data_IF_908502903791
#
_entry.id   IF_908502903791
#
_cell.length_a   1.000
_cell.length_b   1.000
_cell.length_c   1.000
_cell.angle_alpha   90.00
_cell.angle_beta   90.00
_cell.angle_gamma   90.00
#
_symmetry.space_group_name_H-M   'P 1'
#
loop_
_entity.id
_entity.type
_entity.pdbx_description
1 polymer ?
#
# COMPACT_ATOMS: atom_id res chain seq x y z
N UNK A 1 4.88 -16.77 -15.62
CA UNK A 1 3.86 -17.78 -14.55
C UNK A 1 2.53 -17.92 -15.53
N UNK A 2 1.65 -18.50 -15.81
CA UNK A 2 0.92 -19.28 -16.29
C UNK A 2 -0.20 -20.70 -15.65
N UNK A 3 -0.98 -20.10 -15.52
CA UNK A 3 -1.70 -21.23 -14.44
C UNK A 3 -3.05 -21.31 -14.47
N UNK A 4 -3.52 -22.79 -14.85
CA UNK A 4 -5.03 -22.69 -14.44
C UNK A 4 -5.11 -23.44 -13.77
N UNK A 5 -6.20 -23.36 -12.58
CA UNK A 5 -6.22 -23.87 -11.30
C UNK A 5 -7.64 -24.14 -11.14
N UNK A 6 -7.91 -25.46 -12.36
CA UNK A 6 -9.56 -25.93 -12.06
C UNK A 6 -9.14 -26.98 -11.17
N UNK A 7 -10.54 -27.31 -10.24
CA UNK A 7 -10.86 -28.49 -9.49
C UNK A 7 -10.80 -27.61 -8.20
N UNK A 8 -10.30 -28.70 -7.08
CA UNK A 8 -10.55 -28.18 -5.82
C UNK A 8 -8.97 -28.31 -5.29
N UNK A 9 -8.30 -27.36 -4.15
CA UNK A 9 -7.53 -27.67 -3.31
C UNK A 9 -5.90 -27.20 -4.06
N UNK A 10 -6.51 -26.17 -5.04
CA UNK A 10 -5.05 -25.67 -5.53
C UNK A 10 -4.46 -24.69 -5.21
N UNK A 11 -2.70 -24.73 -4.95
CA UNK A 11 -2.10 -24.04 -4.43
C UNK A 11 -0.95 -23.84 -5.46
N UNK A 12 -0.45 -22.66 -5.73
CA UNK A 12 0.27 -21.73 -6.98
C UNK A 12 0.77 -20.78 -6.58
N UNK A 13 2.20 -20.64 -6.41
CA UNK A 13 3.52 -19.40 -6.77
C UNK A 13 4.74 -20.44 -6.87
N UNK A 14 5.84 -19.23 -7.15
CA UNK A 14 7.07 -19.82 -6.85
C UNK A 14 7.43 -21.03 -6.15
N UNK A 15 6.78 -20.75 -5.02
CA UNK A 15 6.79 -22.31 -4.13
C UNK A 15 4.84 -22.39 -3.78
N UNK A 16 4.60 -23.45 -4.45
CA UNK A 16 3.29 -23.74 -4.19
C UNK A 16 2.95 -23.96 -2.54
N UNK A 17 3.46 -24.38 -1.91
CA UNK A 17 3.51 -25.12 -0.53
C UNK A 17 4.32 -24.62 0.45
N UNK A 18 4.65 -23.69 1.22
CA UNK A 18 5.51 -23.42 2.28
C UNK A 18 5.42 -24.26 3.72
N UNK A 19 5.74 -25.49 3.94
CA UNK A 19 5.67 -25.67 5.40
C UNK A 19 6.84 -25.72 6.91
N UNK A 20 6.98 -25.04 7.28
CA UNK A 20 7.85 -25.09 8.37
C UNK A 20 9.08 -23.89 7.28
N UNK A 21 9.07 -23.35 6.59
CA UNK A 21 10.04 -23.26 6.13
C UNK A 21 10.31 -21.72 5.93
N UNK A 22 11.40 -20.97 5.45
CA UNK A 22 11.93 -19.94 5.54
C UNK A 22 12.33 -19.56 3.86
N UNK A 23 12.07 -18.28 3.61
CA UNK A 23 12.41 -17.71 2.12
C UNK A 23 12.94 -16.20 2.96
N UNK A 24 13.69 -15.66 2.51
CA UNK A 24 14.40 -14.68 2.77
C UNK A 24 15.20 -13.74 1.73
N UNK A 25 15.03 -12.13 1.63
CA UNK A 25 16.74 -11.79 0.77
C UNK A 25 15.86 -12.11 -0.60
N UNK A 26 14.63 -12.13 -0.83
CA UNK A 26 14.06 -12.45 -2.74
C UNK A 26 13.74 -11.48 -2.92
N UNK A 27 13.93 -11.13 -4.43
CA UNK A 27 13.67 -9.60 -5.36
C UNK A 27 13.14 -10.75 -6.32
N UNK A 28 12.21 -10.62 -6.64
CA UNK A 28 10.93 -10.73 -7.85
C UNK A 28 10.53 -9.87 -8.82
N UNK A 29 10.92 -10.08 -9.97
CA UNK A 29 10.84 -8.90 -11.06
C UNK A 29 11.91 -7.70 -11.39
N UNK A 30 11.80 -6.94 -11.38
CA UNK A 30 12.38 -5.62 -11.90
C UNK A 30 11.82 -4.39 -11.82
N UNK A 31 11.99 -3.59 -11.38
CA UNK A 31 11.18 -1.59 -11.34
C UNK A 31 11.04 -1.45 -13.31
N UNK A 32 11.84 -1.99 -14.11
CA UNK A 32 11.92 -2.00 -15.61
C UNK A 32 12.24 -2.99 -16.25
N UNK A 33 11.47 -3.20 -17.14
CA UNK A 33 11.95 -3.84 -18.80
C UNK A 33 12.10 -5.48 -18.15
N UNK A 34 10.94 -5.69 -16.93
CA UNK A 34 10.97 -7.16 -16.95
C UNK A 34 9.75 -7.47 -17.38
N UNK A 35 9.50 -8.75 -17.73
CA UNK A 35 8.40 -9.12 -18.75
C UNK A 35 7.71 -10.61 -17.35
N UNK A 36 8.01 -10.47 -16.55
CA UNK A 36 7.81 -11.42 -15.26
C UNK A 36 5.81 -10.62 -15.00
N UNK A 37 5.00 -11.77 -15.54
CA UNK A 37 3.52 -11.67 -14.95
C UNK A 37 3.41 -13.26 -14.40
N UNK A 38 2.38 -12.71 -13.00
CA UNK A 38 1.28 -14.19 -12.49
C UNK A 38 0.26 -13.99 -13.12
N UNK A 39 -0.35 -15.06 -14.40
CA UNK A 39 -1.85 -14.88 -14.79
C UNK A 39 -2.02 -16.19 -14.47
N UNK A 40 -3.13 -16.38 -13.84
CA UNK A 40 -4.29 -17.37 -13.48
C UNK A 40 -5.33 -17.14 -13.69
N UNK A 41 -6.46 -18.15 -13.92
CA UNK A 41 -7.75 -18.39 -13.66
C UNK A 41 -8.13 -19.67 -12.38
N UNK A 42 -9.19 -19.45 -12.16
CA UNK A 42 -9.99 -20.42 -10.67
C UNK A 42 -10.77 -20.88 -11.26
N UNK A 43 -10.90 -22.22 -11.03
CA UNK A 43 -12.64 -22.70 -10.99
C UNK A 43 -12.73 -23.38 -9.67
N UNK A 44 -12.10 -23.27 -8.92
CA UNK A 44 -12.25 -24.26 -7.70
C UNK A 44 -11.92 -23.91 -6.66
N UNK A 45 -11.78 -24.26 -5.36
CA UNK A 45 -11.04 -23.39 -4.45
C UNK A 45 -9.65 -23.67 -4.58
N UNK A 46 -8.77 -22.34 -4.28
CA UNK A 46 -7.56 -21.92 -4.76
C UNK A 46 -7.22 -20.86 -4.33
N UNK A 47 -5.58 -21.26 -3.60
CA UNK A 47 -4.45 -20.39 -2.94
C UNK A 47 -3.41 -19.86 -4.18
N UNK A 48 -3.48 -18.71 -4.53
CA UNK A 48 -2.26 -18.03 -5.60
C UNK A 48 -1.09 -17.12 -4.16
N UNK A 49 -0.31 -16.85 -4.67
CA UNK A 49 0.88 -15.92 -4.30
C UNK A 49 1.89 -15.78 -5.20
N UNK A 50 2.49 -14.54 -5.67
CA UNK A 50 3.87 -15.00 -6.72
C UNK A 50 4.96 -15.39 -6.05
N UNK A 51 4.94 -15.19 -4.21
CA UNK A 51 6.28 -15.98 -3.88
C UNK A 51 5.63 -17.44 -3.23
N UNK A 52 4.06 -17.35 -2.35
CA UNK A 52 3.76 -18.44 -2.01
C UNK A 52 2.25 -18.67 -2.14
N UNK A 53 1.84 -19.96 -2.31
CA UNK A 53 0.29 -20.06 -2.69
C UNK A 53 -0.26 -20.26 -1.21
N UNK A 54 0.51 -20.98 -0.79
CA UNK A 54 0.17 -21.35 1.12
C UNK A 54 1.80 -21.21 1.96
N UNK A 55 1.56 -20.60 2.88
CA UNK A 55 2.28 -20.66 4.25
C UNK A 55 1.78 -21.61 5.33
N UNK A 56 2.54 -22.47 5.83
CA UNK A 56 1.83 -23.16 7.04
C UNK A 56 3.00 -22.98 7.67
N UNK A 57 2.72 -22.70 8.78
CA UNK A 57 4.24 -22.11 9.55
C UNK A 57 5.46 -22.29 9.44
N UNK A 58 5.71 -20.94 8.45
CA UNK A 58 6.09 -20.52 7.83
C UNK A 58 6.81 -19.34 7.78
N UNK A 59 8.07 -18.68 7.17
CA UNK A 59 8.61 -17.60 7.27
C UNK A 59 8.50 -17.06 6.25
N UNK A 60 8.36 -15.89 5.38
CA UNK A 60 8.62 -14.64 4.28
C UNK A 60 8.83 -13.03 5.12
N UNK A 61 10.60 -13.13 4.67
CA UNK A 61 10.87 -11.87 5.42
C UNK A 61 11.95 -11.15 4.30
N UNK A 62 12.02 -9.89 4.53
CA UNK A 62 13.20 -8.69 3.76
C UNK A 62 12.31 -9.63 2.41
N UNK A 63 11.58 -9.23 1.63
CA UNK A 63 11.36 -9.89 -0.12
C UNK A 63 10.62 -8.63 -0.55
N UNK A 64 11.22 -8.54 -1.99
CA UNK A 64 10.29 -7.65 -2.49
C UNK A 64 9.84 -8.32 -4.13
N UNK A 65 8.69 -8.11 -4.18
CA UNK A 65 7.69 -8.09 -5.67
C UNK A 65 7.50 -7.05 -6.57
N UNK A 66 8.32 -6.74 -7.81
CA UNK A 66 7.43 -5.72 -8.78
C UNK A 66 6.72 -6.60 -9.56
N UNK A 67 5.95 -8.27 -9.62
CA UNK A 67 5.58 -9.04 -10.37
C UNK A 67 4.11 -8.31 -10.23
N UNK A 68 3.41 -8.28 -11.42
CA UNK A 68 2.08 -7.73 -11.53
C UNK A 68 1.24 -9.18 -11.87
N UNK A 69 0.28 -9.08 -10.93
CA UNK A 69 -0.62 -10.22 -11.07
C UNK A 69 -2.31 -10.12 -12.01
N UNK A 70 -2.13 -10.87 -13.20
CA UNK A 70 -3.40 -10.85 -13.86
C UNK A 70 -3.94 -12.00 -13.51
N UNK A 71 -5.60 -11.87 -12.92
CA UNK A 71 -6.15 -13.07 -12.02
C UNK A 71 -7.33 -12.80 -12.69
N UNK A 72 -8.01 -14.06 -13.03
CA UNK A 72 -9.75 -14.37 -13.31
C UNK A 72 -10.03 -15.11 -12.16
N UNK A 73 -11.46 -14.40 -11.48
CA UNK A 73 -12.02 -14.80 -10.40
C UNK A 73 -12.61 -15.95 -10.60
N UNK A 74 -12.91 -16.60 -9.46
CA UNK A 74 -13.29 -17.89 -9.10
C UNK A 74 -14.90 -17.62 -9.86
N UNK A 75 -14.97 -18.71 -10.71
CA UNK A 75 -15.82 -18.76 -11.62
C UNK A 75 -16.99 -19.55 -11.08
N UNK A 76 -16.58 -20.18 -9.67
CA UNK A 76 -17.87 -21.65 -9.27
C UNK A 76 -18.35 -20.92 -7.67
N UNK A 77 -19.53 -20.97 -7.60
CA UNK A 77 -19.90 -20.41 -6.26
C UNK A 77 -19.68 -21.07 -5.35
N UNK A 78 -19.76 -20.74 -3.95
CA UNK A 78 -19.32 -21.24 -2.66
C UNK A 78 -18.07 -21.93 -2.94
N UNK A 79 -16.98 -21.59 -3.39
CA UNK A 79 -15.42 -21.75 -3.56
C UNK A 79 -14.77 -20.59 -3.12
N UNK A 80 -13.74 -20.99 -2.40
CA UNK A 80 -12.52 -19.45 -1.98
C UNK A 80 -11.41 -19.87 -3.03
N UNK A 81 -11.00 -18.94 -3.51
CA UNK A 81 -10.14 -18.21 -4.45
C UNK A 81 -9.28 -17.11 -3.31
N UNK A 82 -8.10 -17.41 -2.87
CA UNK A 82 -7.67 -16.19 -2.32
C UNK A 82 -5.99 -15.80 -3.26
N UNK A 83 -5.47 -14.65 -3.36
CA UNK A 83 -4.84 -14.16 -4.08
C UNK A 83 -3.87 -12.82 -3.25
N UNK A 84 -2.03 -13.25 -3.30
CA UNK A 84 -1.56 -12.56 -2.84
C UNK A 84 -0.02 -12.17 -3.34
N UNK A 85 0.98 -10.86 -3.33
CA UNK A 85 1.78 -10.79 -4.19
C UNK A 85 3.04 -11.87 -3.06
N UNK A 86 2.38 -11.95 -2.12
CA UNK A 86 3.76 -13.13 -1.05
C UNK A 86 2.90 -14.02 -0.66
N UNK A 87 1.85 -14.35 0.18
CA UNK A 87 1.01 -15.51 0.25
C UNK A 87 -0.38 -15.61 0.22
N UNK A 88 -0.97 -16.34 -0.67
CA UNK A 88 -2.58 -16.52 -1.04
C UNK A 88 -3.04 -17.14 0.41
N UNK A 89 -2.59 -17.88 0.88
CA UNK A 89 -3.42 -18.54 2.05
C UNK A 89 -2.23 -18.51 3.35
N UNK A 90 -1.85 -18.04 4.42
CA UNK A 90 -1.64 -18.16 5.72
C UNK A 90 -2.36 -18.86 6.83
N UNK A 91 -1.89 -20.02 7.28
CA UNK A 91 -2.09 -20.99 8.26
C UNK A 91 -0.68 -20.86 9.61
N UNK A 92 -1.96 -21.69 10.52
CA UNK A 92 -1.31 -21.57 11.68
C UNK A 92 -1.91 -22.69 12.68
N UNK A 93 -0.60 -24.01 12.56
CA UNK A 93 -0.91 -25.41 12.93
C UNK A 93 -1.32 -25.09 14.89
N UNK A 94 -1.63 -26.41 15.39
CA UNK A 94 -1.28 -26.75 16.83
C UNK A 94 0.06 -26.07 17.76
N UNK A 95 1.06 -26.21 16.91
CA UNK A 95 2.30 -26.50 17.97
C UNK A 95 2.93 -24.37 17.36
N UNK A 96 3.39 -23.89 18.71
CA UNK A 96 4.07 -23.01 18.36
C UNK A 96 5.35 -22.73 17.47
N UNK A 97 5.48 -23.67 16.83
CA UNK A 97 6.24 -23.62 15.84
C UNK A 97 6.12 -23.60 14.66
N UNK A 98 4.54 -23.73 14.24
CA UNK A 98 3.55 -23.61 13.20
C UNK A 98 2.90 -22.42 13.00
N UNK A 99 3.13 -21.17 13.55
CA UNK A 99 3.03 -19.95 13.09
C UNK A 99 3.48 -19.23 12.32
N UNK A 100 2.59 -18.63 11.02
CA UNK A 100 3.51 -18.23 9.61
C UNK A 100 3.75 -16.87 9.85
N UNK A 101 4.65 -16.46 9.68
CA UNK A 101 5.46 -14.79 9.90
C UNK A 101 5.75 -14.34 8.10
N UNK A 102 4.80 -12.86 8.03
CA UNK A 102 5.40 -12.23 6.95
C UNK A 102 6.36 -10.66 7.33
N UNK A 103 7.53 -10.71 6.81
CA UNK A 103 8.20 -9.50 7.66
C UNK A 103 8.72 -8.95 6.37
N UNK A 104 8.60 -7.67 6.73
CA UNK A 104 9.45 -6.62 6.37
C UNK A 104 9.04 -6.70 4.77
N UNK A 105 8.47 -6.86 4.13
CA UNK A 105 7.89 -7.06 2.33
C UNK A 105 7.57 -5.74 2.11
N UNK A 106 7.74 -5.81 0.68
CA UNK A 106 7.28 -4.82 -0.43
C UNK A 106 7.07 -5.35 -1.49
N UNK A 107 5.49 -4.98 -1.52
CA UNK A 107 5.02 -5.01 -2.95
C UNK A 107 4.77 -4.05 -3.91
N UNK A 108 5.33 -3.91 -5.42
CA UNK A 108 5.65 -3.04 -5.98
C UNK A 108 4.72 -3.28 -7.28
N UNK A 109 3.97 -5.05 -7.29
CA UNK A 109 3.55 -4.98 -8.14
C UNK A 109 1.67 -4.85 -8.74
N UNK A 110 1.26 -4.08 -9.72
CA UNK A 110 -0.02 -4.20 -9.44
C UNK A 110 -1.17 -5.69 -9.28
N UNK A 111 -2.65 -5.50 -9.16
CA UNK A 111 -2.98 -6.27 -9.01
C UNK A 111 -4.76 -6.47 -9.52
N UNK A 112 -4.48 -6.98 -11.04
CA UNK A 112 -5.95 -6.66 -11.50
C UNK A 112 -6.99 -8.32 -11.66
N UNK A 113 -7.85 -8.14 -10.98
CA UNK A 113 -8.94 -8.96 -11.00
C UNK A 113 -10.00 -8.82 -11.74
N UNK A 114 -10.13 -9.86 -13.15
CA UNK A 114 -11.52 -9.79 -13.04
C UNK A 114 -12.88 -10.56 -12.53
N UNK A 115 -13.99 -10.03 -13.27
CA UNK A 115 -15.18 -11.10 -13.09
C UNK A 115 -14.99 -11.91 -12.87
N UNK A 116 -15.52 -12.86 -12.03
CA UNK A 116 -15.75 -13.99 -11.57
C UNK A 116 -17.52 -14.46 -11.46
N UNK A 117 -17.98 -15.27 -11.76
CA UNK A 117 -19.57 -16.02 -11.62
C UNK A 117 -19.77 -15.86 -9.69
N UNK A 118 -18.96 -16.24 -8.81
CA UNK A 118 -18.86 -16.27 -7.62
C UNK A 118 -18.68 -14.81 -6.92
N UNK A 119 -20.14 -14.27 -6.92
CA UNK A 119 -20.46 -12.78 -6.40
C UNK A 119 -20.85 -12.98 -4.65
N UNK A 120 -20.55 -13.70 -4.05
CA UNK A 120 -20.99 -14.10 -2.70
C UNK A 120 -19.83 -13.68 -1.81
N UNK A 121 -20.10 -12.84 -0.58
CA UNK A 121 -19.46 -12.02 0.45
C UNK A 121 -19.36 -13.02 1.47
N UNK A 122 -18.34 -13.61 2.12
CA UNK A 122 -18.32 -15.18 2.88
C UNK A 122 -16.91 -15.69 2.90
N UNK A 123 -16.97 -16.97 3.87
CA UNK A 123 -15.64 -17.56 3.78
C UNK A 123 -15.32 -18.26 2.70
N UNK A 124 -16.39 -18.42 1.86
CA UNK A 124 -16.17 -19.28 0.52
C UNK A 124 -16.62 -17.66 -0.64
N UNK A 125 -15.72 -16.67 -0.09
CA UNK A 125 -15.71 -15.83 -1.54
C UNK A 125 -13.95 -15.49 -2.34
N UNK A 126 -14.11 -14.82 -3.04
CA UNK A 126 -12.85 -14.26 -3.50
C UNK A 126 -11.59 -13.12 -2.50
N UNK A 127 -10.99 -13.43 -2.07
CA UNK A 127 -10.17 -12.51 -1.26
C UNK A 127 -8.48 -12.30 -2.05
N UNK A 128 -8.46 -10.88 -2.56
CA UNK A 128 -7.22 -10.35 -3.05
C UNK A 128 -6.78 -9.23 -2.23
N UNK A 129 -5.64 -9.19 -2.46
CA UNK A 129 -4.78 -8.25 -1.11
C UNK A 129 -2.86 -7.96 -1.54
N UNK A 130 -2.49 -6.69 -1.63
CA UNK A 130 -1.11 -6.76 -2.10
C UNK A 130 -0.27 -7.50 -1.18
N UNK A 131 -0.60 -8.15 -0.20
CA UNK A 131 0.21 -9.06 0.79
C UNK A 131 0.06 -10.25 0.74
N UNK A 132 -0.99 -10.52 1.68
CA UNK A 132 -1.53 -11.83 1.72
C UNK A 132 -3.34 -11.83 1.68
N UNK A 133 -3.40 -12.90 0.98
CA UNK A 133 -4.78 -13.31 1.12
C UNK A 133 -5.99 -13.53 2.02
N UNK A 134 -5.70 -14.74 2.48
CA UNK A 134 -5.94 -15.06 3.84
C UNK A 134 -5.60 -15.18 4.41
N UNK A 135 -5.78 -14.80 6.10
CA UNK A 135 -5.04 -15.65 7.39
C UNK A 135 -5.71 -16.40 8.36
N UNK A 136 -5.80 -17.64 8.63
CA UNK A 136 -6.59 -18.78 9.52
C UNK A 136 -5.86 -19.40 9.99
N UNK A 137 -6.13 -20.06 10.97
CA UNK A 137 -5.80 -21.20 12.20
C UNK A 137 -6.49 -22.81 12.18
N UNK A 138 -5.91 -23.72 12.56
CA UNK A 138 -6.12 -24.65 13.20
C UNK A 138 -7.54 -24.46 14.33
N UNK A 139 -8.53 -25.08 14.24
CA UNK A 139 -9.57 -24.77 15.21
C UNK A 139 -8.84 -24.96 16.78
N UNK A 140 -8.15 -26.06 17.11
CA UNK A 140 -7.36 -26.07 18.37
C UNK A 140 -6.35 -24.91 18.68
N UNK A 141 -5.43 -24.36 17.43
CA UNK A 141 -4.55 -23.50 17.84
C UNK A 141 -4.86 -22.15 18.70
N UNK A 142 -4.41 -21.84 19.52
CA UNK A 142 -3.93 -20.36 20.01
C UNK A 142 -2.86 -19.23 19.93
N UNK A 143 -2.20 -19.66 18.81
CA UNK A 143 -1.10 -19.00 18.22
C UNK A 143 -1.64 -18.27 16.73
N UNK A 144 -0.63 -17.21 17.27
CA UNK A 144 -0.97 -15.70 15.97
C UNK A 144 -0.28 -15.83 15.08
N UNK A 145 -0.62 -15.89 13.90
CA UNK A 145 -0.28 -15.60 12.38
C UNK A 145 0.60 -13.94 12.72
N UNK A 146 1.27 -13.45 11.92
CA UNK A 146 1.87 -12.16 12.02
C UNK A 146 2.09 -11.67 10.57
N UNK A 147 1.67 -10.51 10.72
CA UNK A 147 2.27 -9.63 9.45
C UNK A 147 2.71 -8.47 10.22
N UNK A 148 3.58 -8.09 9.77
CA UNK A 148 4.43 -6.92 10.30
C UNK A 148 5.68 -6.32 9.43
N UNK A 149 5.51 -4.76 9.60
CA UNK A 149 6.14 -4.02 8.69
C UNK A 149 6.27 -4.27 7.32
N UNK A 150 5.12 -4.56 6.57
CA UNK A 150 4.67 -5.11 5.41
C UNK A 150 4.08 -3.37 4.46
N UNK A 151 4.36 -3.58 3.36
CA UNK A 151 4.43 -2.30 2.80
C UNK A 151 3.37 -2.49 1.18
N UNK A 152 2.64 -1.97 0.79
CA UNK A 152 1.96 -2.14 -0.83
C UNK A 152 1.76 -1.13 -1.52
N UNK A 153 2.75 -1.01 -2.00
CA UNK A 153 2.31 -0.11 -3.42
C UNK A 153 1.59 -0.32 -4.63
N UNK A 154 1.63 -1.29 -4.82
CA UNK A 154 0.96 -2.34 -5.66
C UNK A 154 -0.67 -1.44 -6.25
N UNK A 155 -1.39 -0.81 -6.74
CA UNK A 155 -2.65 -0.68 -7.59
C UNK A 155 -3.45 -1.90 -7.42
N UNK A 156 -4.66 -1.74 -7.23
CA UNK A 156 -5.44 -2.77 -6.91
C UNK A 156 -6.71 -2.37 -7.98
N UNK A 157 -6.67 -3.38 -9.55
CA UNK A 157 -7.92 -3.06 -9.68
C UNK A 157 -8.82 -4.06 -9.99
N UNK A 158 -9.98 -4.49 -9.20
CA UNK A 158 -10.91 -5.70 -8.83
C UNK A 158 -12.56 -5.62 -9.81
N UNK A 159 -12.48 -6.66 -9.54
CA UNK A 159 -14.15 -6.62 -9.91
C UNK A 159 -14.95 -8.19 -9.28
N UNK A 160 -14.38 -8.16 -8.03
CA UNK A 160 -14.62 -9.44 -7.34
C UNK A 160 -14.98 -9.30 -5.79
N UNK A 161 -15.67 -10.08 -4.65
CA UNK A 161 -16.06 -9.03 -3.46
C UNK A 161 -15.25 -8.78 -2.40
N UNK A 162 -14.06 -9.29 -2.40
CA UNK A 162 -12.96 -8.79 -1.09
C UNK A 162 -11.57 -8.07 -1.48
N UNK A 163 -11.36 -7.14 -1.47
CA UNK A 163 -10.15 -6.97 -1.65
C UNK A 163 -9.63 -5.75 -0.79
N UNK A 164 -8.07 -6.07 -0.61
CA UNK A 164 -7.40 -5.14 0.54
C UNK A 164 -5.97 -4.92 0.28
N UNK A 165 -5.06 -3.48 0.24
CA UNK A 165 -3.76 -3.36 0.14
C UNK A 165 -2.94 -4.02 1.03
N UNK A 166 -3.26 -5.04 2.44
CA UNK A 166 -2.41 -5.87 2.74
C UNK A 166 -2.87 -7.00 3.40
N UNK A 167 -3.72 -7.37 3.44
CA UNK A 167 -4.25 -8.59 4.48
C UNK A 167 -5.85 -8.84 3.58
N UNK A 168 -6.54 -9.41 2.84
CA UNK A 168 -7.86 -9.35 1.92
C UNK A 168 -8.77 -9.87 3.71
N UNK A 169 -8.63 -10.87 4.63
CA UNK A 169 -9.52 -11.64 5.43
C UNK A 169 -8.45 -11.89 6.60
N UNK A 170 -8.55 -11.19 7.45
CA UNK A 170 -7.93 -12.27 9.04
C UNK A 170 -8.83 -12.64 9.95
N UNK A 171 -9.43 -14.31 9.41
CA UNK A 171 -10.45 -14.87 10.24
C UNK A 171 -10.54 -15.04 12.00
N UNK A 172 -9.20 -15.37 12.39
CA UNK A 172 -8.86 -15.25 13.84
C UNK A 172 -7.46 -15.37 13.71
N UNK A 173 -6.98 -14.93 15.18
CA UNK A 173 -5.77 -15.14 15.45
C UNK A 173 -4.58 -14.70 14.59
N UNK A 174 -4.74 -13.62 14.11
CA UNK A 174 -3.94 -12.82 13.51
C UNK A 174 -3.11 -11.42 13.92
N UNK A 175 -2.25 -10.96 13.72
CA UNK A 175 -1.76 -9.25 14.41
C UNK A 175 -1.35 -8.70 12.93
N UNK A 176 -1.68 -7.93 12.76
CA UNK A 176 -1.09 -6.66 11.35
C UNK A 176 -0.46 -6.01 12.15
N UNK A 177 0.99 -5.47 12.05
CA UNK A 177 1.30 -4.70 12.45
C UNK A 177 2.45 -3.79 11.87
N UNK A 178 2.59 -2.36 12.20
CA UNK A 178 3.43 -1.28 11.25
C UNK A 178 3.20 -1.28 10.09
N UNK A 179 2.36 -2.18 8.99
CA UNK A 179 1.68 -2.15 7.55
C UNK A 179 1.66 -0.92 6.84
N UNK A 180 1.85 -0.52 5.69
CA UNK A 180 1.53 0.63 5.43
C UNK A 180 1.07 0.11 3.55
N UNK A 181 -0.16 1.02 3.39
CA UNK A 181 -1.02 1.40 1.89
C UNK A 181 -1.10 2.35 1.25
N UNK A 182 0.19 2.18 0.03
CA UNK A 182 0.15 3.35 -0.84
C UNK A 182 -0.67 3.42 -1.68
N UNK A 183 -0.91 1.76 -2.63
CA UNK A 183 -1.59 1.79 -3.86
C UNK A 183 -2.81 1.86 -3.50
N UNK A 184 -3.60 2.91 -4.61
CA UNK A 184 -4.91 3.04 -4.46
C UNK A 184 -5.88 1.23 -4.96
N UNK A 185 -6.91 1.44 -4.43
CA UNK A 185 -7.80 0.01 -4.88
C UNK A 185 -9.14 0.91 -5.83
N UNK A 186 -9.78 0.09 -6.98
CA UNK A 186 -11.13 0.70 -7.70
C UNK A 186 -11.51 -1.25 -7.65
N UNK A 187 -12.95 -1.06 -7.37
CA UNK A 187 -13.72 -2.15 -7.35
C UNK A 187 -14.72 -1.79 -8.08
N UNK A 188 -15.62 -2.75 -8.95
CA UNK A 188 -16.36 -2.45 -9.45
C UNK A 188 -17.47 -3.69 -9.23
N UNK A 189 -17.51 -4.63 -8.16
CA UNK A 189 -17.98 -5.30 -8.14
C UNK A 189 -19.39 -4.87 -7.38
N UNK A 190 -20.77 -5.42 -7.56
CA UNK A 190 -21.89 -4.76 -6.41
C UNK A 190 -21.61 -5.51 -5.20
N UNK A 191 -21.49 -4.53 -4.09
CA UNK A 191 -21.83 -5.34 -3.08
C UNK A 191 -20.79 -5.26 -2.40
N UNK A 192 -19.64 -5.75 -3.50
CA UNK A 192 -18.43 -5.39 -2.59
C UNK A 192 -17.86 -5.41 -1.03
N UNK A 193 -16.70 -5.69 -0.86
CA UNK A 193 -16.26 -5.27 0.72
C UNK A 193 -14.79 -4.90 0.73
N UNK A 194 -14.26 -3.31 0.90
CA UNK A 194 -12.67 -3.11 1.07
C UNK A 194 -12.60 -2.45 2.01
N UNK A 195 -11.81 -3.19 2.57
CA UNK A 195 -10.63 -1.95 3.59
C UNK A 195 -9.01 -2.10 3.21
N UNK A 196 -8.53 -1.30 3.28
CA UNK A 196 -7.40 -0.16 2.97
C UNK A 196 -6.56 -1.18 3.53
N UNK A 197 -6.68 -1.75 4.54
CA UNK A 197 -5.16 -2.68 4.83
C UNK A 197 -6.03 -3.71 5.69
N UNK A 198 -7.04 -4.13 6.18
CA UNK A 198 -7.52 -5.29 5.52
C UNK A 198 -9.46 -5.11 5.80
N UNK A 199 -9.94 -6.27 4.97
CA UNK A 199 -11.63 -6.34 4.80
C UNK A 199 -11.95 -6.64 5.75
N UNK A 200 -11.51 -7.80 6.47
CA UNK A 200 -12.21 -8.33 8.01
C UNK A 200 -11.18 -8.90 9.21
N UNK A 201 -11.38 -8.04 10.03
CA UNK A 201 -10.92 -8.54 11.40
C UNK A 201 -11.64 -9.71 12.22
N UNK A 202 -11.53 -10.69 12.20
CA UNK A 202 -12.02 -11.53 13.16
C UNK A 202 -11.55 -11.86 14.71
N UNK A 203 -12.26 -13.00 15.58
CA UNK A 203 -11.76 -13.43 16.48
C UNK A 203 -9.75 -13.40 17.05
N UNK A 204 -9.89 -12.47 17.76
CA UNK A 204 -8.28 -12.64 18.46
C UNK A 204 -7.70 -11.88 17.42
N UNK A 205 -8.09 -11.03 16.38
CA UNK A 205 -7.22 -10.56 15.63
C UNK A 205 -6.73 -9.07 16.24
N UNK A 206 -5.66 -8.73 15.71
CA UNK A 206 -5.33 -7.34 16.15
C UNK A 206 -4.96 -6.42 14.94
N UNK A 207 -4.99 -4.95 14.44
CA UNK A 207 -4.37 -4.17 13.88
C UNK A 207 -3.62 -3.13 14.63
N UNK A 208 -2.57 -2.71 14.30
CA UNK A 208 -1.63 -1.77 15.64
C UNK A 208 -0.48 -1.18 14.33
N UNK A 209 -0.52 0.16 14.93
CA UNK A 209 0.22 1.35 13.61
C UNK A 209 0.47 1.19 12.40
N UNK A 210 -0.90 0.68 11.49
CA UNK A 210 -1.40 0.78 10.11
C UNK A 210 -1.86 1.61 9.65
N UNK A 211 -0.85 2.21 8.26
CA UNK A 211 -1.77 3.33 7.94
C UNK A 211 -1.91 3.20 6.22
N UNK A 212 -2.98 3.94 6.01
CA UNK A 212 -3.51 3.77 4.40
C UNK A 212 -3.27 5.02 4.28
N UNK A 213 -2.15 5.35 2.57
CA UNK A 213 -2.56 6.28 2.01
C UNK A 213 -3.29 6.19 0.99
N UNK A 214 -3.53 5.21 -0.25
CA UNK A 214 -4.19 4.99 -1.02
C UNK A 214 -5.84 5.40 -0.80
N UNK A 215 -5.91 5.67 -2.24
CA UNK A 215 -7.44 5.63 -2.40
C UNK A 215 -8.44 4.40 -2.65
N UNK A 216 -9.58 4.67 -2.18
CA UNK A 216 -10.55 3.53 -2.25
C UNK A 216 -11.55 4.04 -3.05
N UNK A 217 -11.49 3.66 -4.24
CA UNK A 217 -12.77 3.94 -5.35
C UNK A 217 -13.84 3.03 -5.67
N UNK A 218 -15.19 2.65 -5.06
CA UNK A 218 -15.57 1.87 -5.62
C UNK A 218 -16.89 2.48 -6.52
N UNK A 219 -16.76 1.70 -7.09
CA UNK A 219 -17.52 2.07 -8.45
C UNK A 219 -19.10 1.45 -8.98
N UNK A 220 -19.02 -0.17 -7.99
CA UNK A 220 -19.73 -1.14 -7.90
C UNK A 220 -21.24 -0.34 -6.61
N UNK A 221 -22.19 -1.15 -7.48
CA UNK A 221 -23.92 -0.63 -6.61
C UNK A 221 -23.37 -1.18 -4.89
N UNK A 222 -23.94 -0.65 -4.21
CA UNK A 222 -23.98 -1.30 -3.00
C UNK A 222 -22.42 -1.96 -2.07
N UNK A 223 -21.27 -1.02 -2.36
CA UNK A 223 -20.10 -1.33 -2.00
C UNK A 223 -19.82 -0.79 -0.49
N UNK A 224 -19.20 -1.54 0.57
CA UNK A 224 -19.16 -1.22 1.79
C UNK A 224 -17.68 -1.20 1.85
N UNK A 225 -16.89 0.09 2.32
CA UNK A 225 -15.94 0.55 2.46
C UNK A 225 -15.03 1.59 3.92
N UNK A 226 -13.95 0.92 4.38
CA UNK A 226 -13.82 1.04 5.28
C UNK A 226 -11.87 1.81 4.62
N UNK A 227 -11.25 3.10 5.12
CA UNK A 227 -10.29 3.15 4.79
C UNK A 227 -9.01 2.44 5.36
N UNK A 228 -9.64 2.60 6.24
CA UNK A 228 -8.14 0.91 7.25
C UNK A 228 -9.18 -0.80 7.10
N UNK A 229 -10.66 -0.92 7.58
CA UNK A 229 -10.76 -2.10 8.32
C UNK A 229 -12.02 -1.57 7.09
N UNK A 230 -12.56 -3.09 6.45
CA UNK A 230 -14.10 -3.29 5.97
C UNK A 230 -15.31 -3.27 6.97
N UNK A 231 -14.87 -4.63 7.67
CA UNK A 231 -15.85 -5.43 8.90
C UNK A 231 -14.93 -5.70 10.34
N UNK A 232 -15.21 -5.07 11.35
CA UNK A 232 -14.50 -5.74 12.61
C UNK A 232 -15.91 -6.48 13.30
N UNK A 233 -15.48 -7.60 13.08
CA UNK A 233 -16.47 -8.83 13.48
C UNK A 233 -16.47 -9.55 14.38
N UNK A 234 -15.44 -9.09 15.37
CA UNK A 234 -15.87 -10.24 16.69
C UNK A 234 -15.21 -9.15 17.92
N UNK A 235 -15.42 -9.31 19.31
CA UNK A 235 -15.31 -8.57 20.91
C UNK A 235 -14.02 -8.48 20.98
N UNK A 236 -13.35 -9.62 20.50
CA UNK A 236 -12.12 -9.49 20.99
C UNK A 236 -10.80 -8.87 20.16
N UNK A 237 -11.25 -7.92 18.78
CA UNK A 237 -10.77 -7.45 17.78
C UNK A 237 -10.54 -6.02 18.56
N UNK A 238 -9.18 -5.63 18.01
CA UNK A 238 -8.53 -4.26 18.62
C UNK A 238 -7.79 -3.76 17.18
N UNK A 239 -8.24 -2.56 17.26
CA UNK A 239 -6.82 -1.09 16.38
C UNK A 239 -6.54 -0.40 17.03
N UNK A 240 -5.59 -0.58 16.79
CA UNK A 240 -4.69 0.81 17.94
C UNK A 240 -3.39 1.81 17.20
N UNK A 241 -3.76 2.45 17.07
CA UNK A 241 -2.66 3.67 15.98
C UNK A 241 -2.54 3.40 14.86
N UNK A 242 -1.86 4.08 14.13
CA UNK A 242 -1.93 4.70 12.79
C UNK A 242 -3.30 5.17 12.55
N UNK A 243 -3.40 5.09 10.92
CA UNK A 243 -4.56 5.85 10.74
C UNK A 243 -5.33 5.72 9.10
N UNK A 244 -5.96 6.20 8.47
CA UNK A 244 -6.40 6.70 7.24
C UNK A 244 -5.99 8.45 6.81
N UNK A 245 -5.56 8.10 5.59
CA UNK A 245 -5.30 9.46 5.08
C UNK A 245 -5.82 9.40 3.73
N UNK A 246 -5.84 8.13 3.57
CA UNK A 246 -6.88 7.81 1.88
C UNK A 246 -8.33 8.46 1.65
N UNK A 247 -8.46 8.71 0.17
CA UNK A 247 -10.02 9.00 -0.13
C UNK A 247 -10.86 7.21 0.27
N UNK A 248 -12.15 8.25 0.93
CA UNK A 248 -12.78 6.64 0.64
C UNK A 248 -14.52 6.78 -0.24
N UNK A 249 -14.23 6.27 -1.26
CA UNK A 249 -15.52 6.87 -2.31
C UNK A 249 -16.07 5.41 -2.72
N UNK A 250 -17.46 5.66 -2.53
CA UNK A 250 -18.68 4.58 -2.82
C UNK A 250 -20.00 5.39 -3.15
N UNK A 251 -20.86 4.56 -3.67
CA UNK A 251 -22.03 4.86 -4.00
C UNK A 251 -23.15 4.90 -2.79
N UNK A 252 -22.96 4.76 -1.90
CA UNK A 252 -23.12 4.40 -0.59
C UNK A 252 -23.39 5.79 0.41
N UNK A 253 -24.36 6.06 1.32
CA UNK A 253 -24.05 7.12 2.28
C UNK A 253 -23.28 6.49 3.38
N UNK A 254 -22.27 8.15 3.52
CA UNK A 254 -21.13 7.19 4.81
C UNK A 254 -21.98 7.35 5.99
N UNK A 255 -21.39 6.76 7.10
CA UNK A 255 -21.71 6.85 9.09
C UNK A 255 -22.73 8.10 9.04
N UNK A 256 -23.40 7.82 9.99
CA UNK A 256 -23.99 6.53 10.66
C UNK A 256 -24.94 5.69 9.83
N UNK A 257 -25.70 6.14 8.78
CA UNK A 257 -26.20 5.71 8.03
C UNK A 257 -26.08 4.63 6.98
N UNK A 258 -24.74 4.89 6.43
CA UNK A 258 -24.30 3.75 5.47
C UNK A 258 -23.37 3.23 5.96
N UNK A 259 -22.37 2.06 5.62
CA UNK A 259 -21.42 1.26 5.68
C UNK A 259 -20.06 1.61 4.71
N UNK A 260 -19.93 2.88 5.23
CA UNK A 260 -18.41 3.62 4.67
C UNK A 260 -18.26 4.39 5.89
N UNK A 261 -16.68 4.91 5.74
CA UNK A 261 -15.97 5.05 6.69
C UNK A 261 -14.81 5.93 6.45
N UNK A 262 -14.06 6.43 7.39
CA UNK A 262 -12.35 7.12 6.89
C UNK A 262 -12.11 5.87 7.83
N UNK A 263 -12.52 5.18 8.95
CA UNK A 263 -11.51 3.80 9.99
C UNK A 263 -12.13 2.55 9.40
N UNK A 264 -13.72 2.70 9.52
CA UNK A 264 -14.29 1.04 9.22
C UNK A 264 -15.86 1.11 8.58
N UNK A 265 -16.19 0.31 7.45
CA UNK A 265 -17.14 0.55 6.64
C UNK A 265 -18.62 0.04 8.19
N UNK A 266 -17.90 -1.06 8.88
CA UNK A 266 -19.17 -1.62 10.08
C UNK A 266 -18.19 -2.17 11.62
N UNK A 267 -18.50 -1.25 12.43
CA UNK A 267 -18.08 -1.65 13.75
C UNK A 267 -18.97 -2.75 14.08
N UNK A 268 -18.96 -4.39 13.69
CA UNK A 268 -20.02 -4.90 13.86
C UNK A 268 -20.45 -5.42 15.02
N UNK A 269 -19.13 -5.34 15.97
CA UNK A 269 -19.49 -6.26 17.05
C UNK A 269 -18.28 -4.86 17.74
N UNK A 270 -18.42 -5.42 19.57
CA UNK A 270 -17.68 -4.77 20.22
C UNK A 270 -16.27 -4.44 20.38
N UNK A 271 -15.47 -4.44 19.29
CA UNK A 271 -14.03 -4.14 18.86
C UNK A 271 -13.34 -2.90 19.55
N UNK A 272 -12.46 -2.72 19.91
CA UNK A 272 -12.13 -1.94 20.70
C UNK A 272 -11.06 -1.04 19.53
N UNK A 273 -11.06 0.51 19.55
CA UNK A 273 -10.78 1.18 18.62
C UNK A 273 -9.98 2.33 19.61
N UNK A 274 -8.70 2.75 19.36
CA UNK A 274 -7.99 3.51 20.30
C UNK A 274 -6.74 4.48 19.71
N UNK A 275 -6.84 5.84 19.73
CA UNK A 275 -5.34 6.65 19.20
C UNK A 275 -5.72 6.14 17.37
N UNK A 276 -6.61 6.27 17.02
CA UNK A 276 -6.21 6.24 15.82
C UNK A 276 -6.67 7.46 14.48
N UNK A 277 -5.63 7.66 13.59
CA UNK A 277 -5.70 8.78 12.49
C UNK A 277 -7.34 8.97 11.75
N UNK A 278 -8.16 9.07 11.94
CA UNK A 278 -9.51 9.36 11.31
C UNK A 278 -9.23 10.99 10.08
N UNK A 279 -8.18 10.19 8.78
CA UNK A 279 -7.56 11.12 8.12
C UNK A 279 -8.66 11.28 6.94
N UNK A 280 -8.03 11.78 5.55
CA UNK A 280 -8.69 11.53 4.43
C UNK A 280 -9.75 11.88 3.93
N UNK A 281 -11.00 11.92 2.69
CA UNK A 281 -11.67 12.35 2.52
C UNK A 281 -12.96 11.44 2.30
N UNK A 282 -14.36 11.46 2.74
CA UNK A 282 -15.17 10.62 2.19
C UNK A 282 -15.59 11.09 0.88
N UNK A 283 -16.09 10.80 0.29
CA UNK A 283 -16.84 10.84 -1.33
C UNK A 283 -18.28 10.11 -1.19
N UNK A 284 -19.25 10.49 -2.15
CA UNK A 284 -20.17 9.73 -2.99
C UNK A 284 -20.18 9.54 -4.57
N UNK A 285 -20.30 8.37 -5.01
CA UNK A 285 -19.84 8.11 -6.34
C UNK A 285 -20.84 8.38 -7.17
N UNK A 286 -21.68 8.81 -8.00
CA UNK A 286 -22.82 8.91 -8.84
C UNK A 286 -22.81 8.78 -10.34
N UNK A 287 -22.32 7.69 -10.72
CA UNK A 287 -22.69 7.78 -12.13
C UNK A 287 -21.25 8.24 -12.91
N UNK A 288 -20.11 8.70 -12.73
CA UNK A 288 -19.02 8.80 -13.26
C UNK A 288 -18.52 10.47 -12.30
N UNK A 289 -18.92 11.18 -11.58
CA UNK A 289 -18.99 12.31 -10.64
C UNK A 289 -18.69 11.81 -9.18
N UNK A 290 -17.63 12.64 -8.47
CA UNK A 290 -17.57 12.61 -6.95
C UNK A 290 -17.63 13.71 -6.15
N UNK A 291 -18.66 13.50 -5.44
CA UNK A 291 -19.12 14.70 -4.18
C UNK A 291 -18.61 14.02 -3.21
N UNK A 292 -17.63 14.83 -2.73
CA UNK A 292 -16.84 15.10 -1.39
C UNK A 292 -17.91 15.61 0.12
N UNK A 293 -18.07 15.02 0.62
CA UNK A 293 -18.24 15.28 2.05
C UNK A 293 -17.39 16.46 2.88
N UNK A 294 -17.94 17.23 3.06
CA UNK A 294 -17.02 18.22 4.19
C UNK A 294 -17.20 17.52 5.40
N UNK A 295 -16.12 17.56 5.44
CA UNK A 295 -15.62 16.68 7.19
C UNK A 295 -15.25 17.71 7.89
N UNK A 296 -15.26 18.09 9.23
CA UNK A 296 -14.40 18.95 10.30
C UNK A 296 -14.27 18.39 11.56
N UNK A 297 -13.62 19.14 11.95
CA UNK A 297 -13.37 19.09 13.20
C UNK A 297 -14.53 18.33 14.38
N UNK A 298 -15.90 19.04 14.13
CA UNK A 298 -16.96 19.09 14.88
C UNK A 298 -18.29 17.78 14.12
N UNK A 299 -17.49 17.32 13.16
CA UNK A 299 -18.55 16.52 12.76
C UNK A 299 -17.56 14.83 12.25
N UNK A 300 -16.45 14.59 12.20
CA UNK A 300 -15.47 13.78 11.76
C UNK A 300 -15.98 12.10 12.33
N UNK A 301 -16.90 12.45 13.73
CA UNK A 301 -16.79 10.99 14.39
C UNK A 301 -18.11 10.52 13.17
N UNK A 302 -18.82 10.93 12.99
CA UNK A 302 -19.95 10.84 11.53
C UNK A 302 -19.68 10.28 10.49
N UNK A 303 -18.55 10.25 10.08
CA UNK A 303 -17.39 9.83 9.03
C UNK A 303 -16.55 8.81 9.12
N UNK A 304 -16.36 8.25 10.40
CA UNK A 304 -15.46 7.31 10.91
C UNK A 304 -16.03 5.45 10.48
N UNK A 305 -17.19 5.97 10.38
CA UNK A 305 -17.80 4.35 9.97
C UNK A 305 -19.39 4.20 10.77
N UNK A 306 -19.59 2.70 10.61
CA UNK A 306 -20.99 2.63 11.20
C UNK A 306 -21.28 1.88 12.53
N UNK A 307 -21.19 2.54 13.24
CA UNK A 307 -21.34 1.93 14.70
C UNK A 307 -22.77 1.96 15.70
N UNK A 308 -22.53 1.37 16.53
CA UNK A 308 -24.14 1.51 17.68
C UNK A 308 -23.40 2.74 18.75
N UNK A 309 -24.92 2.94 19.45
CA UNK A 309 -24.36 3.55 21.32
C UNK A 309 -23.17 2.60 21.93
N UNK A 310 -23.69 1.56 21.89
CA UNK A 310 -22.98 0.05 22.43
C UNK A 310 -21.59 0.13 22.27
N UNK A 311 -21.01 0.82 20.68
CA UNK A 311 -19.90 0.28 20.58
C UNK A 311 -19.15 1.61 20.86
N UNK A 312 -19.69 3.07 21.03
CA UNK A 312 -19.26 4.21 21.01
C UNK A 312 -18.24 3.97 22.11
N UNK A 313 -18.41 3.61 23.58
CA UNK A 313 -17.54 3.45 24.63
C UNK A 313 -16.24 2.97 24.75
N UNK A 314 -15.80 2.20 23.19
CA UNK A 314 -14.91 1.51 22.82
C UNK A 314 -14.25 1.99 21.83
N UNK A 315 -14.64 3.03 21.45
CA UNK A 315 -13.78 3.89 20.60
C UNK A 315 -13.76 5.10 20.67
N UNK A 316 -12.07 5.42 21.43
CA UNK A 316 -11.92 6.29 21.96
C UNK A 316 -10.61 6.97 21.32
N UNK A 317 -9.86 7.98 21.54
CA UNK A 317 -8.57 8.79 21.27
C UNK A 317 -8.47 8.95 19.76
N UNK A 318 -10.02 9.42 19.03
CA UNK A 318 -9.62 8.89 17.81
C UNK A 318 -9.36 10.57 17.54
N UNK A 319 -7.95 10.84 16.30
CA UNK A 319 -7.84 11.97 16.14
C UNK A 319 -8.04 12.27 14.75
N UNK A 320 -8.60 13.45 14.07
CA UNK A 320 -9.43 13.71 13.63
C UNK A 320 -7.89 14.82 12.59
N UNK A 321 -8.11 14.49 11.28
CA UNK A 321 -6.44 15.31 10.62
C UNK A 321 -7.88 15.65 9.42
N UNK A 322 -7.74 16.64 8.92
CA UNK A 322 -8.28 16.88 7.58
C UNK A 322 -7.33 16.53 6.51
N UNK A 323 -8.40 17.04 5.08
CA UNK A 323 -7.82 16.58 3.92
C UNK A 323 -6.79 16.34 3.24
N UNK A 324 -5.67 17.59 4.55
CA UNK A 324 -4.43 18.29 4.11
C UNK A 324 -3.01 17.29 4.31
N UNK A 325 -3.34 15.94 4.75
CA UNK A 325 -2.89 15.06 5.36
C UNK A 325 -1.88 14.31 3.36
N UNK A 326 -0.81 15.04 3.55
CA UNK A 326 -0.14 14.71 2.22
C UNK A 326 0.26 13.17 2.03
N UNK A 327 0.07 11.76 1.29
CA UNK A 327 0.20 10.72 1.26
C UNK A 327 2.22 11.13 0.99
N UNK A 328 3.10 10.46 2.26
CA UNK A 328 4.63 11.33 2.05
C UNK A 328 4.97 10.66 0.93
N UNK A 329 5.56 11.88 0.07
CA UNK A 329 6.66 11.81 -1.33
C UNK A 329 6.24 12.67 -2.10
N UNK A 330 6.88 12.90 -3.41
CA UNK A 330 6.75 14.00 -4.18
C UNK A 330 5.66 13.71 -5.36
N UNK A 331 4.77 14.47 -5.18
CA UNK A 331 3.00 14.40 -6.22
C UNK A 331 3.33 15.55 -7.08
N UNK A 332 4.43 16.72 -7.10
CA UNK A 332 4.08 17.81 -7.81
C UNK A 332 5.65 18.42 -7.91
N UNK A 333 5.29 19.26 -8.89
CA UNK A 333 6.66 20.24 -9.20
C UNK A 333 6.94 21.27 -7.65
N UNK A 334 5.81 21.42 -7.26
CA UNK A 334 6.27 22.00 -6.09
C UNK A 334 6.85 21.41 -5.12
N UNK A 335 5.90 19.44 -4.56
CA UNK A 335 7.14 18.64 -3.43
C UNK A 335 8.41 18.56 -3.91
N UNK A 336 8.48 19.07 -5.49
CA UNK A 336 10.14 18.60 -5.89
C UNK A 336 11.08 19.93 -5.43
N UNK A 337 10.32 21.31 -5.74
CA UNK A 337 10.75 22.14 -5.23
C UNK A 337 11.26 22.19 -3.38
N UNK A 338 10.02 22.60 -2.96
CA UNK A 338 10.31 22.24 -1.62
C UNK A 338 11.00 21.09 -0.81
N UNK A 339 11.43 19.69 -1.18
CA UNK A 339 12.34 18.62 -1.08
C UNK A 339 13.18 19.09 -1.28
N UNK A 340 14.00 19.99 -2.61
CA UNK A 340 15.45 20.16 -2.85
C UNK A 340 15.78 21.25 -1.69
N UNK A 341 14.35 22.72 -1.45
CA UNK A 341 14.67 23.44 -0.34
C UNK A 341 15.15 22.97 0.79
N UNK A 342 14.41 22.18 1.39
CA UNK A 342 14.31 20.99 2.61
C UNK A 342 16.43 20.46 3.02
N UNK A 343 16.27 19.64 1.52
CA UNK A 343 17.49 19.24 1.24
C UNK A 343 18.69 20.12 1.54
N UNK A 344 18.32 21.39 1.15
CA UNK A 344 19.85 22.66 0.65
C UNK A 344 19.51 23.23 2.16
N UNK A 345 19.14 23.17 2.45
CA UNK A 345 18.64 23.94 4.23
C UNK A 345 18.99 23.06 5.54
N UNK A 346 19.14 21.86 5.17
CA UNK A 346 19.12 20.83 6.38
C UNK A 346 17.83 21.15 6.87
N UNK A 347 17.03 20.70 6.32
CA UNK A 347 15.58 20.88 7.39
C UNK A 347 14.75 18.89 7.22
N UNK A 348 14.12 18.85 8.00
CA UNK A 348 13.62 17.12 7.97
C UNK A 348 13.20 17.41 6.28
N UNK A 349 13.15 16.10 5.93
CA UNK A 349 12.71 15.29 4.59
C UNK A 349 11.85 14.34 4.92
N UNK A 350 11.25 13.64 6.13
CA UNK A 350 10.03 13.17 6.48
C UNK A 350 8.50 13.15 5.31
N UNK A 351 8.40 14.20 5.33
CA UNK A 351 7.70 14.73 4.49
C UNK A 351 7.46 13.88 2.74
N UNK A 352 8.49 13.47 2.45
CA UNK A 352 8.92 12.86 1.13
C UNK A 352 9.41 11.65 1.44
N UNK A 353 9.21 10.81 2.45
CA UNK A 353 10.03 9.58 2.69
C UNK A 353 8.99 8.69 3.45
N UNK A 354 9.16 7.41 2.69
CA UNK A 354 8.31 6.46 2.38
C UNK A 354 8.79 5.74 4.33
N UNK A 355 7.63 4.57 4.45
CA UNK A 355 8.60 4.11 5.66
C UNK A 355 9.67 3.45 5.75
N UNK A 356 10.20 3.75 4.94
CA UNK A 356 11.47 2.78 4.70
C UNK A 356 12.70 3.97 4.88
N UNK A 357 12.11 4.60 5.00
CA UNK A 357 13.36 6.60 4.92
C UNK A 357 13.49 6.56 3.33
N UNK A 358 13.01 6.46 2.47
CA UNK A 358 13.28 6.10 1.02
C UNK A 358 12.75 7.35 0.39
N UNK A 359 13.55 8.60 0.01
CA UNK A 359 12.04 9.63 -0.98
C UNK A 359 11.58 8.95 -2.14
N UNK A 360 10.31 9.36 -2.36
CA UNK A 360 9.67 8.68 -3.37
C UNK A 360 8.53 9.51 -4.45
N UNK A 361 9.02 9.09 -5.40
CA UNK A 361 7.79 9.81 -6.32
C UNK A 361 6.56 9.20 -6.42
N UNK A 362 5.44 9.82 -6.65
CA UNK A 362 4.45 9.48 -6.51
C UNK A 362 3.43 9.61 -7.69
N UNK A 363 4.00 10.32 -8.73
CA UNK A 363 3.42 10.42 -10.16
C UNK A 363 4.90 11.14 -10.75
N UNK A 364 4.22 11.43 -12.11
CA UNK A 364 4.88 12.29 -13.29
C UNK A 364 5.00 13.38 -13.10
N UNK A 365 6.10 13.96 -12.58
CA UNK A 365 6.58 15.69 -12.40
C UNK A 365 6.62 16.27 -13.58
N UNK A 366 6.02 17.14 -13.76
CA UNK A 366 6.00 18.14 -14.95
C UNK A 366 6.81 19.77 -14.37
N UNK A 367 7.70 20.58 -14.90
CA UNK A 367 8.27 21.20 -14.60
C UNK A 367 8.17 22.18 -15.28
N UNK A 368 7.49 22.51 -16.37
CA UNK A 368 7.05 23.31 -17.51
C UNK A 368 6.96 24.69 -17.11
N UNK A 369 6.14 24.92 -15.65
CA UNK A 369 5.99 26.39 -15.13
C UNK A 369 6.89 26.59 -14.39
N UNK A 370 8.08 26.03 -13.79
CA UNK A 370 9.07 26.22 -13.16
C UNK A 370 10.24 26.97 -14.02
N UNK A 371 10.58 28.34 -13.91
CA UNK A 371 10.82 28.95 -14.46
C UNK A 371 12.59 28.80 -14.28
N UNK A 372 13.23 28.54 -13.01
CA UNK A 372 14.62 28.13 -12.47
C UNK A 372 14.54 26.83 -11.84
N UNK A 373 15.49 25.95 -11.79
CA UNK A 373 15.72 24.88 -10.76
C UNK A 373 16.77 25.42 -10.09
N UNK A 374 16.72 25.13 -8.87
CA UNK A 374 17.86 24.67 -7.68
C UNK A 374 17.89 23.23 -7.77
N UNK A 375 19.33 22.90 -7.99
CA UNK A 375 20.07 21.43 -7.91
C UNK A 375 19.29 20.76 -6.50
N UNK A 376 18.94 19.13 -5.87
CA UNK A 376 18.62 19.06 -4.89
C UNK A 376 20.29 18.58 -4.53
N UNK A 377 20.96 19.39 -3.05
CA UNK A 377 22.14 19.24 -2.38
C UNK A 377 22.86 20.33 -3.36
N UNK A 378 22.88 21.80 -2.90
CA UNK A 378 23.51 22.90 -3.51
C UNK A 378 24.93 23.51 -2.81
N UNK A 379 25.62 23.47 -3.90
CA UNK A 379 27.00 24.17 -3.00
C UNK A 379 28.37 23.98 -3.82
N UNK A 380 29.61 24.28 -3.29
CA UNK A 380 30.50 24.64 -4.32
C UNK A 380 31.63 23.14 -3.81
N UNK A 381 32.38 22.96 -4.87
CA UNK A 381 33.44 22.23 -4.58
C UNK A 381 35.03 22.82 -4.63
N UNK A 382 35.42 22.22 -3.77
CA UNK A 382 37.00 22.65 -4.25
C UNK A 382 38.02 21.11 -5.10
N UNK A 383 39.17 22.07 -5.46
CA UNK A 383 40.19 20.78 -6.36
C UNK A 383 41.24 21.62 -6.97
N UNK A 384 41.56 20.81 -7.53
CA UNK A 384 43.01 21.65 -8.55
C UNK A 384 42.52 20.86 -9.92
N UNK A 385 42.89 21.68 -10.76
CA UNK A 385 43.13 21.48 -12.32
C UNK A 385 44.61 21.15 -12.44
N UNK A 386 44.88 19.56 -13.19
CA UNK A 386 46.39 19.08 -13.31
C UNK A 386 45.89 18.42 -14.83
N UNK A 387 46.52 18.37 -15.32
CA UNK A 387 46.94 17.97 -16.85
C UNK A 387 45.63 18.11 -17.97
N UNK A 388 44.99 19.25 -17.67
CA UNK A 388 43.28 19.53 -18.42
C UNK A 388 42.50 18.57 -17.61
N UNK A 389 42.91 17.82 -16.43
CA UNK A 389 41.60 17.24 -15.86
C UNK A 389 41.35 18.14 -14.27
N UNK A 390 40.18 17.96 -13.86
CA UNK A 390 39.50 18.26 -12.37
C UNK A 390 39.44 17.54 -11.40
N UNK A 391 40.35 17.91 -10.62
CA UNK A 391 40.25 17.14 -9.43
C UNK A 391 39.53 17.80 -8.25
N UNK A 392 38.53 17.03 -8.17
CA UNK A 392 37.58 17.81 -6.99
C UNK A 392 37.68 16.80 -5.25
N UNK A 393 38.33 17.57 -4.51
CA UNK A 393 38.90 17.15 -3.06
C UNK A 393 37.94 17.22 -2.09
N UNK A 394 37.23 18.45 -2.12
CA UNK A 394 35.91 18.41 -1.10
C UNK A 394 34.69 18.98 -1.63
N UNK A 395 33.71 19.37 -1.32
CA UNK A 395 32.85 19.99 -1.08
C UNK A 395 32.33 20.92 0.30
N UNK A 396 31.49 21.89 -0.34
CA UNK A 396 30.88 23.18 0.36
C UNK A 396 29.77 23.37 0.48
N UNK A 397 28.44 23.10 1.42
CA UNK A 397 27.25 23.34 0.95
C UNK A 397 26.29 22.03 1.52
N UNK A 398 25.06 21.86 0.92
CA UNK A 398 24.53 20.59 1.66
C UNK A 398 24.49 19.87 0.46
N UNK A 399 24.28 18.78 0.46
CA UNK A 399 24.46 17.38 -0.22
C UNK A 399 22.96 16.28 0.07
N UNK A 400 22.37 15.96 -0.57
CA UNK A 400 21.26 15.01 -0.24
C UNK A 400 22.63 13.36 -0.14
N UNK A 401 22.10 12.89 1.11
CA UNK A 401 22.54 11.45 1.80
C UNK A 401 21.73 10.19 1.31
N UNK A 402 20.34 10.17 1.12
CA UNK A 402 19.45 9.44 1.56
C UNK A 402 19.25 8.73 0.16
N UNK A 403 18.29 7.68 0.02
CA UNK A 403 17.63 7.12 -0.93
C UNK A 403 16.68 7.46 -1.54
N UNK A 404 16.54 8.37 -3.08
CA UNK A 404 15.44 8.35 -3.75
C UNK A 404 15.38 7.45 -4.74
N UNK A 405 13.81 6.97 -4.62
CA UNK A 405 13.70 5.81 -5.79
C UNK A 405 12.26 6.77 -6.45
N UNK A 406 12.78 6.62 -7.97
CA UNK A 406 11.50 7.95 -8.88
C UNK A 406 10.35 6.69 -9.14
N UNK A 407 10.45 5.28 -8.99
CA UNK A 407 9.20 4.24 -8.73
C UNK A 407 8.72 4.03 -10.31
N UNK A 408 10.02 3.98 -11.16
CA UNK A 408 9.62 4.25 -12.52
C UNK A 408 8.88 5.77 -13.29
N UNK A 409 8.44 6.47 -12.38
CA UNK A 409 8.01 8.34 -12.97
C UNK A 409 9.50 8.75 -13.19
N UNK A 410 8.67 9.83 -13.83
CA UNK A 410 9.25 10.86 -14.89
C UNK A 410 9.26 12.10 -14.04
N UNK A 411 10.29 12.83 -14.19
CA UNK A 411 10.75 13.95 -14.18
C UNK A 411 10.35 14.97 -15.76
N UNK A 412 9.83 15.30 -16.46
CA UNK A 412 9.77 16.17 -17.15
C UNK A 412 9.73 17.84 -17.62
N UNK A 413 10.19 18.66 -18.58
CA UNK A 413 10.65 19.88 -19.08
C UNK A 413 11.06 20.42 -17.77
N UNK A 414 12.32 19.65 -17.42
CA UNK A 414 13.20 20.23 -16.18
C UNK A 414 14.17 21.40 -17.05
N UNK A 415 14.29 22.44 -16.57
CA UNK A 415 14.75 23.79 -16.99
C UNK A 415 15.97 23.55 -16.04
N UNK A 416 17.30 23.21 -16.63
CA UNK A 416 18.96 23.41 -16.16
C UNK A 416 19.65 24.18 -16.85
N UNK A 417 19.60 25.47 -15.56
CA UNK A 417 20.58 26.60 -16.30
C UNK A 417 21.52 26.71 -15.17
N UNK A 418 22.82 26.58 -15.85
CA UNK A 418 24.39 26.98 -15.60
C UNK A 418 24.94 27.79 -15.81
N UNK A 419 25.39 28.69 -15.11
CA UNK A 419 26.25 29.64 -14.64
C UNK A 419 27.87 29.38 -15.04
N UNK A 420 28.18 28.73 -16.05
CA UNK A 420 29.14 28.26 -16.70
C UNK A 420 30.78 29.48 -15.94
N UNK A 421 30.12 30.43 -15.67
CA UNK A 421 31.39 31.48 -15.35
C UNK A 421 31.65 31.78 -13.60
N UNK A 422 30.75 30.72 -12.75
CA UNK A 422 30.39 30.98 -11.48
C UNK A 422 31.53 29.52 -11.52
N UNK A 423 32.74 29.97 -10.48
CA UNK A 423 33.67 28.90 -10.53
C UNK A 423 33.31 27.66 -9.32
N UNK A 424 33.45 26.30 -9.33
CA UNK A 424 33.09 25.50 -8.39
C UNK A 424 31.87 25.45 -7.70
N UNK A 425 30.85 25.53 -8.16
CA UNK A 425 29.57 25.35 -8.49
C UNK A 425 29.26 24.24 -9.24
N UNK A 426 28.47 23.09 -8.09
CA UNK A 426 27.33 22.11 -8.86
C UNK A 426 26.08 22.22 -9.42
N UNK A 427 25.62 21.47 -10.51
CA UNK A 427 24.40 21.60 -11.73
C UNK A 427 24.29 20.68 -11.52
N UNK A 428 22.65 20.32 -11.79
CA UNK A 428 22.21 19.30 -11.83
C UNK A 428 20.46 19.09 -11.56
N UNK A 429 19.79 18.16 -11.90
CA UNK A 429 18.73 17.30 -11.38
C UNK A 429 19.58 17.17 -9.29
N UNK A 430 20.14 16.69 -8.99
CA UNK A 430 21.03 16.86 -7.84
C UNK A 430 22.40 17.23 -8.39
N UNK A 431 22.80 17.92 -7.41
CA UNK A 431 24.15 19.04 -7.24
C UNK A 431 25.09 18.38 -6.53
N UNK A 432 24.83 17.88 -5.55
CA UNK A 432 25.79 17.32 -4.66
C UNK A 432 25.27 15.68 -3.81
N UNK A 433 25.58 14.66 -4.48
CA UNK A 433 25.03 13.34 -3.59
C UNK A 433 26.39 12.72 -2.91
N UNK A 434 26.35 12.71 -1.80
CA UNK A 434 27.08 11.88 -0.73
C UNK A 434 26.73 10.91 -0.18
N UNK A 435 27.16 9.77 -0.71
CA UNK A 435 26.79 8.23 -0.23
C UNK A 435 25.33 7.87 -0.76
N UNK A 436 24.24 8.81 -1.57
CA UNK A 436 23.45 8.77 -2.13
C UNK A 436 23.07 7.51 -2.76
N UNK A 437 21.65 7.24 -3.02
CA UNK A 437 21.04 6.09 -4.28
C UNK A 437 19.95 6.74 -4.69
N UNK A 438 20.19 6.89 -6.29
CA UNK A 438 18.96 7.52 -6.96
C UNK A 438 18.81 6.48 -7.97
N UNK A 439 17.45 5.91 -8.15
CA UNK A 439 17.31 4.88 -8.80
C UNK A 439 15.48 4.80 -9.14
N UNK A 440 15.01 4.36 -9.98
CA UNK A 440 13.57 3.91 -10.80
C UNK A 440 13.66 5.51 -11.02
N UNK A 441 14.47 6.58 -11.71
CA UNK A 441 13.99 7.83 -12.41
C UNK A 441 14.37 8.03 -13.41
N UNK A 442 13.56 8.14 -14.20
CA UNK A 442 13.33 9.01 -15.54
C UNK A 442 13.58 10.22 -15.61
N UNK A 443 14.21 10.64 -16.50
CA UNK A 443 14.38 12.12 -16.95
C UNK A 443 13.97 12.47 -18.46
N UNK A 444 13.10 13.56 -18.42
CA UNK A 444 12.64 13.71 -19.70
C UNK A 444 11.26 12.62 -20.57
N UNK A 445 10.81 12.88 -21.46
CA UNK A 445 9.58 12.09 -21.88
C UNK A 445 10.36 11.19 -23.35
N UNK A 446 9.35 10.08 -23.18
CA UNK A 446 9.85 8.83 -24.14
C UNK A 446 9.39 9.59 -25.87
N UNK A 447 8.73 10.19 -26.14
CA UNK A 447 8.58 10.96 -27.15
C UNK A 447 8.87 12.23 -27.17
N UNK A 448 9.76 13.45 -26.36
CA UNK A 448 10.22 14.08 -26.50
C UNK A 448 9.76 15.42 -25.17
N UNK A 449 10.84 15.99 -24.86
CA UNK A 449 10.38 17.33 -23.92
C UNK A 449 10.13 18.84 -25.05
#
# INVERSE_FOLDING_TARGET
>A
MVADLEGEGKVFGLFGILDGATVKNLTIGAPEGDASELTFSAAGTADAGVVAGACMGSCIENCVSYVPMYVKGNSVDNKRTTMAAFAGFMYTGVEETEVSVLKDLVNYGSIKVEAGANTKNGATSVHGAGIAGLSNRHTESTFINTINNCVNYGEMTSAVPRTSGILAAANQYTVIESCKNYGNQTNSAAGTRVGMITCVLGGQCHMRDCENYGDAIMTGANAQVGGLVCLLNDNSVEVTGGGNYGKVISDIDASPAGYKGTLAANFSKFAKVDNVVAGGAVGKYNGGEYVMETITEDNYMDYIGKYSSANAEKITNIIFKGEDVKTPGIATAQDLIDFAAAVNSGASIENWQDAQGTVVLLNDIDMKDVAVWTPIGNGKFSGSVSGGNQHISEYEGAAFTGVFDGKGYSIRNLKLVADLTADQTAYGLFGILDGATVMNLTIGAPEGD
#
